data_IF_384441318194
#
_entry.id   IF_384441318194
#
_cell.length_a   1.000
_cell.length_b   1.000
_cell.length_c   1.000
_cell.angle_alpha   90.00
_cell.angle_beta   90.00
_cell.angle_gamma   90.00
#
_symmetry.space_group_name_H-M   'P 1'
#
loop_
_entity.id
_entity.type
_entity.pdbx_description
1 polymer ?
#
# COMPACT_ATOMS: atom_id res chain seq x y z
N UNK A 1 -6.85 -16.40 0.97
CA UNK A 1 -8.06 -17.07 1.92
C UNK A 1 -9.19 -15.91 2.07
N UNK A 2 -10.47 -16.66 1.49
CA UNK A 2 -11.35 -15.65 1.41
C UNK A 2 -12.39 -16.03 1.93
N UNK A 3 -13.49 -15.30 2.14
CA UNK A 3 -14.83 -16.54 2.46
C UNK A 3 -15.89 -15.58 1.90
N UNK A 4 -17.63 -15.89 2.70
CA UNK A 4 -18.96 -14.68 2.22
C UNK A 4 -19.11 -14.28 3.45
N UNK A 5 -19.73 -12.93 3.13
CA UNK A 5 -19.96 -12.13 4.26
C UNK A 5 -21.11 -11.86 3.15
N UNK A 6 -22.47 -11.85 3.81
CA UNK A 6 -23.43 -11.26 3.56
C UNK A 6 -23.54 -11.08 1.70
N UNK A 7 -23.43 -12.12 1.32
CA UNK A 7 -23.36 -12.73 -0.21
C UNK A 7 -22.35 -11.65 -1.07
N UNK A 8 -21.59 -11.27 -0.27
CA UNK A 8 -19.84 -10.82 -0.37
C UNK A 8 -18.82 -11.75 -0.52
N UNK A 9 -17.66 -11.57 -1.25
CA UNK A 9 -16.33 -12.27 -0.98
C UNK A 9 -15.72 -11.43 -0.32
N UNK A 10 -15.20 -11.36 0.86
CA UNK A 10 -14.42 -10.57 1.49
C UNK A 10 -12.99 -11.14 1.86
N UNK A 11 -12.14 -10.79 2.07
CA UNK A 11 -10.59 -10.95 2.41
C UNK A 11 -10.32 -10.83 4.03
N UNK A 12 -9.56 -11.93 5.06
CA UNK A 12 -8.96 -11.16 6.42
C UNK A 12 -8.09 -9.86 6.36
N UNK A 13 -8.60 -8.82 5.76
CA UNK A 13 -7.85 -7.95 6.03
C UNK A 13 -7.38 -7.13 7.51
N UNK A 14 -6.03 -7.48 7.59
CA UNK A 14 -6.08 -6.57 9.04
C UNK A 14 -5.55 -5.24 9.14
N UNK A 15 -5.89 -4.22 10.27
CA UNK A 15 -5.49 -3.25 10.65
C UNK A 15 -5.46 -2.91 11.65
N UNK A 16 -4.02 -3.02 12.19
CA UNK A 16 -3.60 -2.88 13.92
C UNK A 16 -2.66 -1.42 13.92
N UNK A 17 -2.94 -1.08 14.90
CA UNK A 17 -1.94 -0.12 15.68
C UNK A 17 -1.59 -0.41 17.48
N UNK A 18 -0.13 -0.76 17.05
CA UNK A 18 0.31 -1.12 18.35
C UNK A 18 0.59 0.19 19.05
N UNK A 19 -0.41 0.68 20.20
CA UNK A 19 0.06 2.01 21.01
C UNK A 19 1.20 1.29 22.20
N UNK A 20 2.06 2.14 22.29
CA UNK A 20 3.05 1.86 23.57
C UNK A 20 4.04 3.53 23.80
N UNK A 21 3.98 3.21 25.10
CA UNK A 21 5.56 4.42 25.51
C UNK A 21 6.58 4.33 24.75
N UNK A 22 7.38 5.49 24.54
CA UNK A 22 9.16 5.41 23.93
C UNK A 22 9.62 4.32 24.96
N UNK A 23 10.35 3.81 24.11
CA UNK A 23 11.40 2.73 24.71
C UNK A 23 10.73 1.20 25.55
N UNK A 24 9.00 1.43 24.87
CA UNK A 24 8.49 -0.02 25.36
C UNK A 24 8.77 -1.68 24.87
N UNK A 25 9.68 -1.35 23.82
CA UNK A 25 9.83 -2.63 23.00
C UNK A 25 9.51 -2.86 21.40
N UNK A 26 8.91 -1.42 21.07
CA UNK A 26 8.09 -1.31 19.94
C UNK A 26 9.02 -2.08 18.67
N UNK A 27 10.36 -1.89 18.96
CA UNK A 27 10.93 -1.95 17.63
C UNK A 27 10.93 -3.67 17.61
N UNK A 28 10.38 -4.53 18.12
CA UNK A 28 9.87 -6.10 18.24
C UNK A 28 9.33 -6.57 17.02
N UNK A 29 8.36 -5.55 16.69
CA UNK A 29 7.56 -5.36 15.33
C UNK A 29 8.01 -5.39 14.22
N UNK A 30 9.25 -5.29 13.90
CA UNK A 30 10.13 -5.67 13.15
C UNK A 30 10.71 -6.79 12.46
N UNK A 31 10.25 -7.68 13.83
CA UNK A 31 10.46 -9.46 13.86
C UNK A 31 9.47 -9.36 12.52
N UNK A 32 8.12 -9.07 12.58
CA UNK A 32 6.98 -9.64 11.65
C UNK A 32 7.17 -9.33 9.94
N UNK A 33 8.01 -7.80 10.14
CA UNK A 33 8.48 -7.83 8.81
C UNK A 33 9.39 -9.08 7.93
N UNK A 34 10.65 -9.42 8.65
CA UNK A 34 10.97 -10.52 8.56
C UNK A 34 10.08 -11.61 7.83
N UNK A 35 8.93 -12.10 8.02
CA UNK A 35 7.86 -12.97 7.99
C UNK A 35 7.53 -12.89 6.67
N UNK A 36 7.55 -11.47 5.86
CA UNK A 36 7.06 -10.89 4.36
C UNK A 36 8.18 -10.45 3.97
N UNK A 37 9.39 -9.95 4.48
CA UNK A 37 10.21 -9.92 3.34
C UNK A 37 10.96 -10.68 2.22
N UNK A 38 10.68 -12.01 2.69
CA UNK A 38 11.09 -12.59 1.59
C UNK A 38 10.18 -12.58 0.35
N UNK A 39 9.14 -12.52 0.47
CA UNK A 39 7.99 -12.11 -0.88
C UNK A 39 8.06 -10.89 -1.26
N UNK A 40 8.74 -9.74 -0.50
CA UNK A 40 9.02 -8.84 -1.04
C UNK A 40 10.06 -8.24 -1.88
N UNK A 41 11.52 -9.24 -1.08
CA UNK A 41 12.48 -9.21 -2.45
C UNK A 41 12.75 -9.56 -3.27
N UNK A 42 11.35 -10.90 -3.75
CA UNK A 42 11.20 -11.83 -4.58
C UNK A 42 10.19 -10.55 -5.87
N UNK A 43 9.26 -10.13 -5.06
CA UNK A 43 8.96 -9.46 -5.95
C UNK A 43 9.36 -8.24 -6.89
N UNK A 44 10.30 -7.20 -5.93
CA UNK A 44 11.56 -6.56 -6.09
C UNK A 44 12.59 -6.65 -7.03
N UNK A 45 13.09 -8.33 -7.01
CA UNK A 45 14.01 -9.42 -7.94
C UNK A 45 13.44 -9.20 -9.25
N UNK A 46 12.35 -9.31 -9.68
CA UNK A 46 11.33 -9.84 -10.26
C UNK A 46 11.15 -8.52 -11.44
N UNK A 47 10.79 -7.73 -10.25
CA UNK A 47 10.73 -6.22 -11.22
C UNK A 47 11.85 -5.81 -11.73
N UNK A 48 12.51 -6.02 -10.98
CA UNK A 48 14.08 -5.56 -11.37
C UNK A 48 14.94 -6.33 -12.35
N UNK A 49 14.28 -7.31 -12.95
CA UNK A 49 14.78 -8.08 -13.67
C UNK A 49 13.30 -7.34 -15.18
N UNK A 50 12.51 -6.88 -15.25
CA UNK A 50 11.43 -6.62 -15.79
C UNK A 50 11.93 -5.66 -16.04
N UNK A 51 12.38 -4.12 -15.59
CA UNK A 51 13.01 -2.71 -16.03
C UNK A 51 13.87 -3.25 -16.81
N UNK A 52 15.11 -3.88 -16.41
CA UNK A 52 16.03 -4.44 -16.85
C UNK A 52 15.68 -4.51 -18.40
N UNK A 53 14.57 -5.26 -18.48
CA UNK A 53 14.86 -5.53 -19.82
C UNK A 53 13.89 -4.72 -20.80
N UNK A 54 12.80 -3.79 -20.47
CA UNK A 54 12.13 -2.77 -20.50
C UNK A 54 13.51 -1.97 -21.36
N UNK A 55 14.02 -1.53 -20.87
CA UNK A 55 15.39 -0.50 -21.29
C UNK A 55 16.27 -1.19 -22.02
N UNK A 56 16.43 -2.67 -22.19
CA UNK A 56 17.16 -2.81 -23.31
C UNK A 56 16.24 -2.43 -24.55
N UNK A 57 14.74 -3.29 -24.54
CA UNK A 57 13.68 -2.93 -25.96
C UNK A 57 13.59 -2.04 -26.12
N UNK A 58 13.50 -0.71 -25.04
CA UNK A 58 13.35 1.38 -25.07
C UNK A 58 14.54 1.23 -25.97
N UNK A 59 15.62 0.95 -25.50
CA UNK A 59 17.24 1.38 -26.42
C UNK A 59 17.23 0.76 -27.16
N UNK A 60 16.63 -0.06 -28.26
CA UNK A 60 16.77 -1.25 -29.38
C UNK A 60 15.67 0.26 -30.42
N UNK A 61 14.11 0.17 -29.47
CA UNK A 61 13.30 1.08 -30.42
C UNK A 61 13.61 2.39 -30.58
N UNK A 62 14.36 3.10 -29.88
CA UNK A 62 14.90 4.43 -30.22
C UNK A 62 16.14 4.36 -31.20
N UNK A 63 16.97 3.44 -31.25
CA UNK A 63 17.58 3.06 -32.11
C UNK A 63 16.82 2.78 -33.96
N UNK A 64 16.25 1.63 -33.99
CA UNK A 64 15.49 1.15 -35.14
C UNK A 64 14.65 2.45 -35.89
N UNK A 65 14.46 3.81 -34.89
CA UNK A 65 13.55 4.92 -36.10
C UNK A 65 12.84 4.24 -36.79
N UNK A 66 12.42 2.92 -36.78
CA UNK A 66 11.18 2.47 -37.58
C UNK A 66 9.61 2.68 -36.80
N UNK A 67 8.88 3.07 -38.16
CA UNK A 67 7.38 4.05 -37.30
C UNK A 67 6.97 2.81 -37.28
N UNK A 68 6.79 1.53 -37.83
CA UNK A 68 5.66 0.65 -37.31
C UNK A 68 6.10 -0.29 -36.13
N UNK A 69 7.29 0.12 -35.84
CA UNK A 69 7.48 -0.36 -34.14
C UNK A 69 6.96 -0.19 -33.38
N UNK A 70 6.05 -1.02 -32.35
CA UNK A 70 5.53 -0.66 -31.37
C UNK A 70 6.69 0.09 -30.09
N UNK A 71 6.19 1.18 -29.31
CA UNK A 71 6.65 1.32 -28.00
C UNK A 71 6.93 0.84 -26.93
N UNK A 72 7.56 -0.03 -26.35
CA UNK A 72 7.81 -0.65 -25.61
C UNK A 72 7.13 -0.13 -23.54
N UNK A 73 6.36 -1.08 -23.87
CA UNK A 73 5.43 -0.73 -22.35
C UNK A 73 5.97 -0.68 -21.04
N UNK A 74 6.09 0.36 -20.21
CA UNK A 74 6.74 -0.26 -18.83
C UNK A 74 6.24 -0.78 -18.07
N UNK A 75 7.28 -1.75 -17.09
CA UNK A 75 6.46 -2.66 -16.32
C UNK A 75 5.99 -2.23 -15.26
N UNK A 76 4.80 -3.11 -14.59
CA UNK A 76 3.96 -2.63 -13.24
C UNK A 76 5.19 -2.76 -11.83
N UNK A 77 5.03 -1.71 -11.68
CA UNK A 77 5.90 -1.51 -9.58
C UNK A 77 5.40 -2.32 -9.08
N UNK A 78 5.52 -3.74 -8.65
CA UNK A 78 5.16 -4.80 -8.08
C UNK A 78 6.34 -4.62 -6.27
N UNK A 79 5.46 -4.17 -5.03
CA UNK A 79 6.21 -4.30 -3.80
C UNK A 79 5.18 -5.21 -2.94
N UNK A 80 5.34 -5.90 -2.03
CA UNK A 80 4.60 -6.37 -1.02
C UNK A 80 4.14 -5.12 -0.01
N UNK A 81 5.89 -4.72 0.76
CA UNK A 81 5.40 -3.52 1.30
C UNK A 81 5.06 -2.56 0.87
N UNK A 82 4.29 -1.95 1.44
CA UNK A 82 4.38 -0.27 0.77
C UNK A 82 4.44 0.43 1.91
N UNK A 83 5.13 1.56 1.41
CA UNK A 83 5.61 2.47 2.10
C UNK A 83 4.64 3.63 2.95
N UNK A 84 4.47 4.11 4.12
CA UNK A 84 3.13 4.57 5.04
C UNK A 84 3.40 6.30 4.42
N UNK A 85 4.67 7.09 3.47
CA UNK A 85 4.66 7.95 3.18
C UNK A 85 4.62 7.94 1.78
N UNK A 86 3.79 6.85 1.05
CA UNK A 86 3.15 7.07 -0.58
C UNK A 86 1.81 7.71 -0.29
N UNK A 87 1.81 8.67 -2.24
CA UNK A 87 0.76 9.28 -2.07
C UNK A 87 -0.77 8.55 -2.19
N UNK A 88 -1.72 9.09 -2.39
CA UNK A 88 -2.60 8.22 -2.64
C UNK A 88 -2.81 7.63 -3.92
N UNK A 89 -2.62 8.61 -4.84
CA UNK A 89 -2.67 7.97 -6.66
C UNK A 89 -1.41 6.97 -6.70
N UNK A 90 -0.21 6.71 -5.56
CA UNK A 90 0.68 6.01 -5.81
C UNK A 90 0.32 4.66 -4.73
N UNK A 91 -0.35 4.88 -3.79
CA UNK A 91 -0.88 3.42 -3.23
C UNK A 91 -1.95 2.76 -4.00
N UNK A 92 -2.74 3.10 -4.49
CA UNK A 92 -3.58 2.79 -6.07
C UNK A 92 -2.81 2.45 -7.03
N UNK A 93 -1.94 3.01 -7.56
CA UNK A 93 -1.70 2.32 -8.58
C UNK A 93 -0.20 0.86 -8.29
N UNK A 94 0.34 1.13 -6.82
CA UNK A 94 0.63 -0.10 -6.45
C UNK A 94 0.04 -1.29 -6.19
N UNK A 95 -1.11 -1.16 -5.70
CA UNK A 95 -2.10 -2.12 -5.38
C UNK A 95 -2.97 -2.60 -6.75
N UNK A 96 -3.03 -1.84 -7.54
CA UNK A 96 -3.36 -2.73 -8.83
C UNK A 96 -2.37 -3.19 -9.57
N UNK A 97 -0.88 -2.61 -9.32
CA UNK A 97 0.02 -3.48 -10.21
C UNK A 97 0.77 -4.86 -9.29
N UNK A 98 0.09 -4.82 -7.92
CA UNK A 98 0.03 -6.04 -7.18
C UNK A 98 -0.76 -6.99 -7.15
N UNK A 99 -2.08 -7.15 -8.01
CA UNK A 99 -3.39 -7.21 -8.18
C UNK A 99 -4.26 -7.60 -7.16
N UNK A 100 -4.09 -6.38 -6.22
CA UNK A 100 -4.73 -5.56 -5.05
C UNK A 100 -4.16 -6.35 -4.16
N UNK A 101 -3.45 -6.96 -3.47
CA UNK A 101 -2.75 -7.60 -2.52
C UNK A 101 -1.39 -6.33 -2.02
N UNK A 102 -1.33 -5.87 -1.04
CA UNK A 102 -0.46 -4.98 -0.10
C UNK A 102 -0.27 -5.52 1.49
N UNK A 103 0.75 -4.67 2.07
CA UNK A 103 0.82 -4.69 3.42
C UNK A 103 1.96 -3.56 3.54
N UNK A 104 1.61 -2.81 4.50
CA UNK A 104 1.61 -1.69 4.96
C UNK A 104 2.11 -2.02 6.46
N UNK A 105 3.36 -1.68 6.46
CA UNK A 105 4.31 -1.72 7.87
C UNK A 105 5.17 -0.51 8.48
N UNK A 106 4.60 0.14 9.29
CA UNK A 106 5.74 1.32 10.02
C UNK A 106 5.25 0.98 11.78
N UNK A 107 6.71 1.55 11.48
CA UNK A 107 6.92 1.60 12.62
C UNK A 107 6.91 3.10 13.53
N UNK A 108 7.07 3.96 13.01
CA UNK A 108 6.71 5.67 13.18
C UNK A 108 5.50 6.28 12.95
N UNK A 109 4.70 6.16 13.65
CA UNK A 109 3.41 6.73 13.44
C UNK A 109 3.10 8.02 13.11
N UNK A 110 4.28 8.80 13.54
CA UNK A 110 4.39 9.99 12.88
C UNK A 110 4.66 10.04 11.13
N UNK A 111 5.36 8.89 10.64
CA UNK A 111 5.33 9.20 9.36
C UNK A 111 3.91 9.04 8.60
N UNK A 112 3.01 8.01 9.12
CA UNK A 112 1.83 7.98 8.26
C UNK A 112 0.95 9.08 8.66
N UNK A 113 0.95 9.98 10.21
CA UNK A 113 0.18 10.65 10.47
C UNK A 113 0.60 11.79 9.64
N UNK A 114 1.90 12.36 9.50
CA UNK A 114 2.08 13.16 8.21
C UNK A 114 1.67 12.94 6.84
N UNK A 115 1.74 12.32 6.29
CA UNK A 115 1.15 11.27 5.12
C UNK A 115 -0.45 12.06 4.99
N UNK A 116 -0.95 10.90 6.02
CA UNK A 116 -2.41 12.17 5.62
C UNK A 116 -3.25 12.85 6.16
N UNK A 117 -2.53 13.67 6.66
CA UNK A 117 -2.25 15.11 6.98
C UNK A 117 -1.84 16.12 5.93
N UNK A 118 -1.49 15.16 4.47
CA UNK A 118 -1.27 16.10 3.78
C UNK A 118 -1.57 16.50 2.76
N UNK A 119 -1.90 17.37 1.64
CA UNK A 119 -2.32 17.56 0.85
C UNK A 119 -2.30 16.52 -0.45
N UNK A 120 -1.72 15.40 -0.74
CA UNK A 120 -1.42 14.91 -1.92
C UNK A 120 -1.13 13.22 -1.24
N UNK A 121 -0.75 13.39 0.15
CA UNK A 121 -1.21 12.25 1.11
C UNK A 121 -2.23 11.46 1.44
N UNK A 122 -2.90 12.09 1.66
CA UNK A 122 -4.50 11.59 2.31
C UNK A 122 -4.87 10.15 1.17
N UNK A 123 -4.38 8.83 1.75
CA UNK A 123 -4.86 7.82 1.27
C UNK A 123 -5.91 7.25 2.11
N UNK A 124 -6.40 7.60 3.38
CA UNK A 124 -7.55 7.33 4.33
C UNK A 124 -8.72 6.13 4.06
N UNK A 125 -9.39 7.11 2.68
CA UNK A 125 -10.39 6.43 2.00
C UNK A 125 -10.24 5.36 1.44
N UNK A 126 -8.71 5.38 0.36
CA UNK A 126 -8.19 3.95 0.13
C UNK A 126 -7.96 2.69 1.25
N UNK A 127 -7.80 2.94 2.34
CA UNK A 127 -7.28 2.29 3.56
C UNK A 127 -9.25 1.71 4.41
N UNK A 128 -9.75 2.54 3.95
CA UNK A 128 -11.34 2.29 4.66
C UNK A 128 -12.12 1.42 3.41
N UNK A 129 -11.90 2.05 2.14
CA UNK A 129 -12.70 0.90 1.44
C UNK A 129 -12.10 -0.71 1.44
N UNK A 130 -10.05 -0.44 1.63
CA UNK A 130 -9.78 -1.92 1.55
C UNK A 130 -10.47 -2.51 2.79
N UNK A 131 -10.21 -2.19 4.21
CA UNK A 131 -11.25 -2.96 5.29
C UNK A 131 -12.27 -3.46 4.91
N UNK A 132 -13.11 -2.56 4.46
CA UNK A 132 -14.12 -2.89 3.73
C UNK A 132 -14.58 -4.09 2.56
N UNK A 133 -13.24 -4.20 2.30
CA UNK A 133 -13.59 -4.93 0.57
C UNK A 133 -14.32 -4.21 -0.43
N UNK A 134 -14.04 -3.25 -0.26
CA UNK A 134 -14.86 -1.96 -1.63
C UNK A 134 -13.04 -1.97 -2.76
N UNK A 135 -14.23 -1.81 -3.75
CA UNK A 135 -13.36 -1.47 -5.02
C UNK A 135 -12.74 0.17 -4.55
N UNK A 136 -11.67 0.44 -5.58
CA UNK A 136 -10.73 1.15 -5.41
C UNK A 136 -10.78 1.54 -6.74
N UNK A 137 -11.10 3.03 -7.07
CA UNK A 137 -10.62 3.70 -8.41
C UNK A 137 -10.15 4.76 -8.33
N UNK A 138 -9.08 5.29 -9.18
CA UNK A 138 -8.90 6.65 -9.51
C UNK A 138 -8.83 7.04 -11.28
N UNK A 139 -8.92 8.46 -11.57
CA UNK A 139 -8.96 8.87 -12.93
C UNK A 139 -8.20 9.82 -12.61
N UNK A 140 -6.77 9.86 -13.59
CA UNK A 140 -5.63 10.89 -13.67
C UNK A 140 -6.28 11.49 -15.08
N UNK A 141 -6.23 12.60 -14.77
CA UNK A 141 -6.74 13.62 -16.25
C UNK A 141 -5.28 13.77 -16.93
N UNK A 142 -3.93 13.96 -16.11
CA UNK A 142 -2.82 13.93 -17.66
C UNK A 142 -2.72 13.27 -18.65
N UNK A 143 -2.69 11.88 -18.42
CA UNK A 143 -3.06 10.56 -19.51
C UNK A 143 -3.77 9.53 -19.65
N UNK A 144 -5.60 10.28 -19.33
CA UNK A 144 -6.60 9.00 -18.90
C UNK A 144 -6.39 8.09 -18.18
N UNK A 145 -5.27 8.17 -17.37
CA UNK A 145 -5.15 7.04 -16.99
C UNK A 145 -5.98 6.20 -16.04
N UNK A 146 -7.06 5.22 -16.13
CA UNK A 146 -7.87 4.94 -15.21
C UNK A 146 -6.84 3.56 -14.32
N UNK A 147 -7.39 3.77 -13.01
CA UNK A 147 -7.34 2.82 -12.48
C UNK A 147 -8.58 2.00 -11.65
N UNK A 148 -8.54 0.83 -11.44
CA UNK A 148 -9.66 0.35 -10.76
C UNK A 148 -8.69 -0.77 -10.15
N UNK A 149 -9.31 -1.62 -8.82
CA UNK A 149 -8.98 -2.37 -7.78
C UNK A 149 -10.32 -3.04 -7.16
N UNK A 150 -10.78 -3.85 -8.00
CA UNK A 150 -11.68 -4.43 -7.80
C UNK A 150 -12.16 -5.50 -5.98
N UNK A 151 -10.95 -6.00 -6.04
CA UNK A 151 -10.35 -7.19 -4.79
C UNK A 151 -9.10 -6.41 -3.93
N UNK A 152 -9.45 -5.99 -2.86
CA UNK A 152 -8.35 -4.71 -2.36
C UNK A 152 -8.45 -5.75 -1.30
N UNK A 153 -7.27 -6.08 -0.83
CA UNK A 153 -6.31 -7.44 0.08
C UNK A 153 -5.17 -6.38 0.90
N UNK A 154 -5.54 -5.58 1.75
CA UNK A 154 -4.76 -4.56 2.26
C UNK A 154 -4.72 -4.82 3.46
N UNK A 155 -3.37 -5.20 4.48
CA UNK A 155 -3.39 -4.83 5.70
C UNK A 155 -2.25 -4.06 6.09
N UNK A 156 -2.80 -4.06 7.48
CA UNK A 156 -1.56 -2.38 7.97
C UNK A 156 -1.37 -3.22 9.22
N UNK A 157 -0.21 -2.79 9.86
CA UNK A 157 0.74 -3.05 11.00
C UNK A 157 1.59 -2.03 11.14
N UNK A 158 0.80 -0.89 12.61
CA UNK A 158 1.40 0.36 12.55
C UNK A 158 1.81 0.28 13.85
N UNK A 159 2.57 1.28 14.32
CA UNK A 159 2.85 1.43 15.77
C UNK A 159 3.62 2.79 16.21
N UNK A 160 2.96 3.18 17.56
CA UNK A 160 3.16 4.78 17.99
C UNK A 160 3.27 4.54 19.47
N UNK A 161 3.38 5.93 19.31
CA UNK A 161 3.13 6.49 21.15
C UNK A 161 1.71 6.83 21.38
N UNK A 162 1.25 7.10 22.43
CA UNK A 162 0.17 7.69 22.83
C UNK A 162 -0.21 9.12 22.13
N UNK A 163 0.75 10.06 21.94
CA UNK A 163 0.46 11.19 21.74
C UNK A 163 0.62 11.40 19.86
N UNK A 164 1.42 10.23 19.53
CA UNK A 164 0.99 9.94 17.84
C UNK A 164 -0.14 9.40 17.60
N UNK A 165 -0.60 8.69 18.26
CA UNK A 165 -2.31 8.06 17.93
C UNK A 165 -3.54 9.35 17.95
N UNK A 166 -3.48 10.43 19.52
CA UNK A 166 -4.24 11.10 19.32
C UNK A 166 -3.98 12.41 18.23
N UNK A 167 -2.87 12.60 17.54
CA UNK A 167 -2.66 13.11 16.16
C UNK A 167 -3.76 12.73 14.92
N UNK A 168 -3.32 11.39 15.40
CA UNK A 168 -3.80 10.65 13.57
C UNK A 168 -5.36 10.04 14.02
N UNK A 169 -6.17 10.40 15.15
CA UNK A 169 -7.74 9.73 16.01
C UNK A 169 -7.98 11.04 16.50
N UNK A 170 -8.36 11.75 16.57
CA UNK A 170 -8.17 13.03 17.34
C UNK A 170 -9.33 12.65 17.89
N UNK A 171 -10.38 11.99 17.67
CA UNK A 171 -11.65 11.34 18.24
C UNK A 171 -11.87 10.06 18.78
N UNK A 172 -11.76 9.82 19.81
CA UNK A 172 -11.75 8.22 20.73
C UNK A 172 -12.57 7.46 20.06
N UNK A 173 -13.86 8.03 19.62
CA UNK A 173 -15.16 7.47 19.36
C UNK A 173 -15.29 6.81 17.98
N UNK A 174 -14.57 7.48 17.00
CA UNK A 174 -14.36 7.01 15.71
C UNK A 174 -13.50 5.94 15.65
N UNK A 175 -12.89 5.35 16.89
CA UNK A 175 -11.73 4.36 16.73
C UNK A 175 -12.12 3.02 16.23
N UNK A 176 -13.42 3.18 17.53
CA UNK A 176 -14.13 1.51 17.42
C UNK A 176 -14.64 1.01 16.51
N UNK A 177 -14.61 1.51 15.00
CA UNK A 177 -15.12 1.21 14.37
C UNK A 177 -14.41 0.55 13.10
N UNK A 178 -12.85 1.19 12.83
CA UNK A 178 -12.44 0.84 11.57
C UNK A 178 -10.72 0.42 12.14
N UNK A 179 -9.76 0.56 12.96
CA UNK A 179 -9.09 0.41 13.61
C UNK A 179 -8.84 -0.55 14.92
N UNK A 180 -8.11 -1.88 15.02
CA UNK A 180 -8.66 -2.43 16.41
C UNK A 180 -7.30 -1.75 16.86
N UNK A 181 -7.37 -1.28 17.92
CA UNK A 181 -6.01 -0.66 18.54
C UNK A 181 -5.56 -1.67 19.83
N UNK A 182 -4.58 -2.74 19.73
CA UNK A 182 -4.26 -3.28 20.76
C UNK A 182 -3.34 -2.35 21.48
N UNK A 183 -3.72 -2.32 22.94
CA UNK A 183 -2.92 -1.86 23.92
C UNK A 183 -2.16 -2.50 25.00
N UNK A 184 -0.86 -2.79 24.91
CA UNK A 184 0.02 -3.24 25.87
C UNK A 184 0.43 -2.40 27.24
#
# INVERSE_FOLDING_TARGET
VSGLYGGRKVFPNLFAYVVAPASAGKGRLALIRSLVQPIHDQLREQNKLEWERYYEELAQYKQAKDPDMEKPVPPPLRMHIIPANTSATAMCKILYDNGGVGFMMETEGDTLTNTLLSDHGNYSDVMRKSFHNESISYLRKTNNEYIEVLESQLSALLSGTPGQVRKLIPDPETVYTELQVLRM
#
